data_IF_063868350858
#
_entry.id   IF_063868350858
#
_cell.length_a   1.000
_cell.length_b   1.000
_cell.length_c   1.000
_cell.angle_alpha   90.00
_cell.angle_beta   90.00
_cell.angle_gamma   90.00
#
_symmetry.space_group_name_H-M   'P 1'
#
loop_
_entity.id
_entity.type
_entity.pdbx_description
1 polymer ?
#
# COMPACT_ATOMS: atom_id res chain seq x y z
N UNK A 1 -11.93 23.67 14.38
CA UNK A 1 -12.72 24.27 13.14
C UNK A 1 -11.27 25.30 12.46
N UNK A 2 -10.82 24.44 11.32
CA UNK A 2 -9.69 24.47 10.42
C UNK A 2 -10.12 25.78 9.69
N UNK A 3 -11.27 26.07 8.67
CA UNK A 3 -11.73 26.73 7.95
C UNK A 3 -12.95 26.65 7.60
N UNK A 4 -13.52 27.92 6.41
CA UNK A 4 -15.21 28.07 6.88
C UNK A 4 -14.86 28.19 4.99
N UNK A 5 -15.46 27.75 4.19
CA UNK A 5 -16.04 27.39 2.95
C UNK A 5 -17.62 28.37 3.02
N UNK A 6 -17.70 29.33 2.36
CA UNK A 6 -18.73 30.25 2.37
C UNK A 6 -18.91 29.89 0.81
N UNK A 7 -19.97 29.89 -0.41
CA UNK A 7 -20.30 30.34 -1.09
C UNK A 7 -21.86 30.63 -1.17
N UNK A 8 -21.56 31.92 -2.59
CA UNK A 8 -22.91 32.57 -3.04
C UNK A 8 -23.40 31.50 -3.97
N UNK A 9 -25.33 31.94 -4.39
CA UNK A 9 -25.26 31.70 -5.89
C UNK A 9 -27.15 32.07 -5.85
N UNK A 10 -27.55 32.35 -6.61
CA UNK A 10 -28.75 33.18 -6.78
C UNK A 10 -30.14 32.14 -6.06
N UNK A 11 -29.95 30.89 -6.30
CA UNK A 11 -31.07 29.91 -5.23
C UNK A 11 -30.04 29.40 -4.83
N UNK A 12 -30.51 27.99 -3.58
CA UNK A 12 -30.56 26.78 -3.15
C UNK A 12 -29.61 25.76 -3.71
N UNK A 13 -30.26 25.81 -4.93
CA UNK A 13 -29.70 24.06 -6.04
C UNK A 13 -28.66 24.84 -6.32
N UNK A 14 -28.43 25.76 -6.90
CA UNK A 14 -27.15 26.62 -7.81
C UNK A 14 -25.77 26.93 -6.48
N UNK A 15 -26.75 27.08 -5.30
CA UNK A 15 -25.46 27.52 -4.16
C UNK A 15 -25.16 25.57 -3.44
N UNK A 16 -25.85 24.54 -3.26
CA UNK A 16 -25.27 23.51 -3.76
C UNK A 16 -24.59 23.06 -4.48
N UNK A 17 -25.06 23.18 -5.93
CA UNK A 17 -23.85 23.06 -7.02
C UNK A 17 -22.84 23.31 -6.90
N UNK A 18 -22.28 24.52 -6.36
CA UNK A 18 -21.25 25.16 -6.19
C UNK A 18 -20.24 24.59 -5.26
N UNK A 19 -20.99 24.79 -4.23
CA UNK A 19 -20.35 24.20 -3.10
C UNK A 19 -20.27 22.74 -2.99
N UNK A 20 -20.39 22.21 -3.51
CA UNK A 20 -20.06 20.73 -3.86
C UNK A 20 -19.12 20.58 -5.25
N UNK A 21 -18.85 21.66 -6.04
CA UNK A 21 -17.61 21.87 -6.98
C UNK A 21 -16.24 22.37 -6.20
N UNK A 22 -17.14 23.72 -4.99
CA UNK A 22 -15.74 24.27 -4.19
C UNK A 22 -14.99 22.85 -3.23
N UNK A 23 -15.73 22.12 -2.92
CA UNK A 23 -15.32 21.28 -1.96
C UNK A 23 -14.74 20.41 -2.82
N UNK A 24 -14.81 19.88 -4.01
CA UNK A 24 -13.91 19.15 -4.81
C UNK A 24 -12.75 19.36 -5.36
N UNK A 25 -12.76 20.78 -5.45
CA UNK A 25 -11.35 21.88 -5.64
C UNK A 25 -10.40 22.16 -4.22
N UNK A 26 -10.74 21.58 -2.94
CA UNK A 26 -10.39 22.20 -2.01
C UNK A 26 -9.51 20.96 -1.67
N UNK A 27 -8.35 21.07 -2.32
CA UNK A 27 -7.44 19.83 -1.62
C UNK A 27 -6.64 20.27 -0.50
N UNK A 28 -6.73 19.65 0.76
CA UNK A 28 -5.76 19.68 2.22
C UNK A 28 -5.17 17.94 1.86
N UNK A 29 -3.54 18.21 2.42
CA UNK A 29 -3.02 17.17 2.74
C UNK A 29 -1.94 17.45 4.13
N UNK A 30 -2.24 16.09 4.49
CA UNK A 30 -0.89 15.95 6.11
C UNK A 30 -2.24 15.92 7.33
N UNK A 31 -3.16 15.98 6.93
CA UNK A 31 -4.84 16.36 8.04
C UNK A 31 -5.96 15.38 7.92
N UNK A 32 -6.31 14.69 8.83
CA UNK A 32 -8.02 14.19 8.37
C UNK A 32 -9.02 15.64 8.13
N UNK A 33 -9.56 15.58 6.91
CA UNK A 33 -10.59 16.44 6.90
C UNK A 33 -12.26 15.52 7.07
N UNK A 34 -13.33 16.55 6.90
CA UNK A 34 -14.47 15.92 6.72
C UNK A 34 -15.13 16.30 5.33
N UNK A 35 -14.58 16.46 4.28
CA UNK A 35 -14.76 17.35 3.10
C UNK A 35 -15.41 16.05 2.42
N UNK A 36 -15.35 15.08 2.21
CA UNK A 36 -16.00 13.73 0.94
C UNK A 36 -17.23 13.84 2.01
N UNK A 37 -17.66 13.79 3.38
CA UNK A 37 -18.68 13.84 4.35
C UNK A 37 -19.85 15.33 3.74
N UNK A 38 -19.06 16.01 4.22
CA UNK A 38 -19.73 17.67 3.23
C UNK A 38 -20.38 17.82 1.97
N UNK A 39 -19.41 16.82 1.27
CA UNK A 39 -19.80 17.22 -0.04
C UNK A 39 -20.73 15.66 -0.35
N UNK A 40 -20.96 14.91 0.31
CA UNK A 40 -22.24 13.90 0.28
C UNK A 40 -23.50 14.44 0.78
N UNK A 41 -23.13 14.99 2.45
CA UNK A 41 -24.31 15.92 2.74
C UNK A 41 -25.12 17.27 1.64
N UNK A 42 -23.78 17.60 1.07
CA UNK A 42 -24.68 18.58 0.33
C UNK A 42 -25.77 18.22 -0.61
N UNK A 43 -24.92 16.58 -1.61
CA UNK A 43 -25.94 15.80 -2.54
C UNK A 43 -26.94 15.34 -2.44
N UNK A 44 -27.29 15.51 -0.54
CA UNK A 44 -28.13 14.55 -0.30
C UNK A 44 -29.41 15.07 -0.23
N UNK A 45 -30.93 14.56 -0.90
CA UNK A 45 -31.79 15.04 -1.49
C UNK A 45 -32.95 15.47 -0.50
N UNK A 46 -32.83 14.75 1.31
CA UNK A 46 -33.12 15.98 1.78
C UNK A 46 -32.71 16.81 2.56
N UNK A 47 -31.18 16.88 1.98
CA UNK A 47 -30.59 18.55 2.85
C UNK A 47 -30.76 19.49 1.67
N UNK A 48 -30.51 18.96 -0.32
CA UNK A 48 -31.69 20.08 -1.30
C UNK A 48 -32.91 20.46 -0.98
N UNK A 49 -33.94 19.58 -0.57
CA UNK A 49 -35.10 19.67 -0.12
C UNK A 49 -35.76 20.54 0.80
N UNK A 50 -34.48 21.07 2.15
CA UNK A 50 -33.96 21.86 3.16
C UNK A 50 -35.25 21.26 4.22
N UNK A 51 -35.41 19.64 3.74
CA UNK A 51 -35.86 18.94 4.77
C UNK A 51 -35.21 18.26 6.23
N UNK A 52 -34.49 19.57 6.84
CA UNK A 52 -33.89 19.47 7.90
C UNK A 52 -34.02 19.64 9.34
N UNK A 53 -33.66 18.08 9.66
CA UNK A 53 -33.88 17.61 11.54
C UNK A 53 -32.69 17.06 12.13
N UNK A 54 -32.65 17.17 13.30
CA UNK A 54 -31.84 16.80 14.19
C UNK A 54 -31.05 15.22 13.99
N UNK A 55 -31.60 14.41 13.47
CA UNK A 55 -32.08 13.29 12.93
C UNK A 55 -31.63 12.59 11.68
N UNK A 56 -31.12 14.18 10.70
CA UNK A 56 -30.79 13.99 9.67
C UNK A 56 -29.46 12.34 9.06
N UNK A 57 -28.64 12.94 9.95
CA UNK A 57 -27.19 12.24 9.98
C UNK A 57 -27.50 10.52 10.27
N UNK A 58 -28.56 10.57 11.31
CA UNK A 58 -28.28 9.32 11.74
C UNK A 58 -29.19 8.20 10.64
N UNK A 59 -29.46 9.10 10.21
CA UNK A 59 -30.93 8.09 9.18
C UNK A 59 -30.27 8.01 7.84
N UNK A 60 -29.31 8.53 7.75
CA UNK A 60 -28.39 8.04 6.51
C UNK A 60 -26.57 7.95 6.84
N UNK A 61 -26.42 7.51 7.90
CA UNK A 61 -25.08 7.48 8.71
C UNK A 61 -24.19 6.13 7.26
N UNK A 62 -24.95 5.25 6.82
CA UNK A 62 -24.36 4.40 5.66
C UNK A 62 -24.15 5.28 4.61
N UNK A 63 -24.93 6.02 4.24
CA UNK A 63 -24.37 6.67 2.64
C UNK A 63 -23.12 7.88 3.52
N UNK A 64 -23.81 8.91 4.22
CA UNK A 64 -22.49 9.77 4.56
C UNK A 64 -21.06 9.34 4.92
N UNK A 65 -20.90 8.40 5.55
CA UNK A 65 -19.37 7.77 6.11
C UNK A 65 -19.22 6.35 5.61
N UNK A 66 -19.96 6.13 4.03
CA UNK A 66 -19.24 5.36 3.18
C UNK A 66 -17.77 5.42 2.69
N UNK A 67 -17.12 4.69 2.55
CA UNK A 67 -15.93 4.81 2.23
C UNK A 67 -15.32 5.14 0.76
N UNK A 68 -14.63 6.29 0.39
CA UNK A 68 -14.27 6.45 -1.01
C UNK A 68 -14.83 5.34 -1.97
N UNK A 69 -14.92 5.28 -3.24
CA UNK A 69 -15.32 4.10 -4.02
C UNK A 69 -13.96 4.59 -5.13
N UNK A 70 -12.57 4.41 -4.99
CA UNK A 70 -11.60 4.60 -6.71
C UNK A 70 -11.81 3.47 -6.97
N UNK A 71 -11.54 3.41 -8.35
CA UNK A 71 -11.39 2.54 -9.43
C UNK A 71 -9.59 2.63 -9.18
N UNK A 72 -9.24 1.27 -8.16
CA UNK A 72 -8.44 0.91 -8.06
C UNK A 72 -6.87 0.82 -9.04
N UNK A 73 -7.28 0.69 -9.84
CA UNK A 73 -6.64 0.73 -11.65
C UNK A 73 -6.59 1.89 -11.83
N UNK A 74 -7.48 2.95 -11.67
CA UNK A 74 -6.73 4.24 -11.80
C UNK A 74 -6.03 5.10 -11.62
N UNK A 75 -6.27 4.66 -9.93
CA UNK A 75 -5.47 5.12 -8.98
C UNK A 75 -4.21 5.12 -9.02
N UNK A 76 -3.81 3.66 -8.96
CA UNK A 76 -2.36 2.93 -9.28
C UNK A 76 -2.01 3.58 -10.62
N UNK A 77 -2.29 3.47 -11.56
CA UNK A 77 -2.11 4.45 -12.89
C UNK A 77 -1.89 6.30 -12.43
N UNK A 78 -3.30 6.21 -11.55
CA UNK A 78 -2.16 7.97 -11.68
C UNK A 78 -0.39 8.20 -10.63
N UNK A 79 -0.91 7.01 -9.64
CA UNK A 79 0.29 7.16 -8.87
C UNK A 79 1.76 6.61 -9.53
N UNK A 80 1.51 5.55 -11.00
CA UNK A 80 2.84 5.56 -11.68
C UNK A 80 3.36 6.52 -12.51
N UNK A 81 2.00 7.51 -12.65
CA UNK A 81 2.60 8.44 -13.18
C UNK A 81 3.30 9.29 -13.13
N UNK A 82 2.88 9.73 -11.45
CA UNK A 82 3.79 11.19 -10.28
C UNK A 82 5.17 10.24 -10.45
N UNK A 83 5.22 9.17 -10.08
CA UNK A 83 6.60 8.87 -9.05
C UNK A 83 7.14 8.41 -10.46
N UNK A 84 7.01 7.95 -11.17
CA UNK A 84 7.83 7.51 -12.58
C UNK A 84 8.08 8.75 -13.07
N UNK A 85 7.52 10.08 -13.24
CA UNK A 85 8.31 11.71 -13.90
C UNK A 85 9.18 11.66 -12.29
N UNK A 86 8.87 11.58 -11.38
CA UNK A 86 9.63 11.83 -9.98
C UNK A 86 11.32 11.15 -10.26
N UNK A 87 10.64 9.69 -10.88
CA UNK A 87 12.13 9.00 -10.40
C UNK A 87 12.72 9.60 -11.93
N UNK A 88 12.45 10.08 -12.94
CA UNK A 88 13.17 10.42 -13.78
C UNK A 88 14.03 11.83 -13.49
N UNK A 89 13.66 12.81 -13.01
CA UNK A 89 13.58 13.98 -12.51
C UNK A 89 15.36 13.96 -11.19
N UNK A 90 15.08 12.74 -10.34
CA UNK A 90 16.02 12.59 -9.49
C UNK A 90 17.43 11.78 -9.58
N UNK A 91 17.33 10.64 -10.85
CA UNK A 91 18.30 9.90 -11.55
C UNK A 91 18.82 10.43 -12.77
N UNK A 92 18.17 11.11 -13.69
CA UNK A 92 18.47 12.00 -14.92
C UNK A 92 18.91 10.91 -16.00
N UNK A 93 19.58 11.16 -16.89
CA UNK A 93 20.35 9.95 -17.68
C UNK A 93 20.59 8.66 -17.57
N UNK A 94 21.01 8.31 -15.71
CA UNK A 94 21.49 6.95 -15.40
C UNK A 94 20.37 6.37 -14.85
N UNK A 95 18.40 6.90 -14.90
CA UNK A 95 17.38 5.83 -14.26
C UNK A 95 17.63 4.61 -15.37
N UNK A 96 18.41 4.69 -16.77
CA UNK A 96 18.21 3.84 -17.77
C UNK A 96 20.07 2.50 -17.82
N UNK A 97 20.23 3.44 -16.60
CA UNK A 97 22.03 2.37 -17.00
C UNK A 97 21.78 1.27 -15.95
N UNK A 98 21.56 -0.07 -16.65
CA UNK A 98 21.82 -1.40 -16.13
C UNK A 98 22.66 -2.08 -16.43
N UNK A 99 23.73 -2.76 -16.11
CA UNK A 99 24.85 -3.78 -16.30
C UNK A 99 24.23 -4.55 -16.65
N UNK A 100 24.58 -5.14 -17.89
CA UNK A 100 23.90 -6.71 -18.66
C UNK A 100 22.69 -6.55 -18.70
N UNK A 101 21.75 -5.74 -18.83
CA UNK A 101 20.85 -6.03 -19.81
C UNK A 101 20.54 -5.19 -21.08
N UNK A 102 19.89 -5.29 -22.34
CA UNK A 102 19.45 -5.20 -23.43
C UNK A 102 18.53 -3.79 -22.90
N UNK A 103 19.41 -2.76 -23.86
CA UNK A 103 18.81 -1.26 -23.55
C UNK A 103 16.98 -1.03 -23.75
N UNK A 104 15.96 -2.11 -23.59
CA UNK A 104 14.41 -2.22 -24.76
C UNK A 104 13.25 -1.80 -23.82
N UNK A 105 13.52 -1.38 -22.67
CA UNK A 105 12.59 -0.64 -21.83
C UNK A 105 13.14 -0.01 -20.53
N UNK A 106 12.74 1.17 -20.88
CA UNK A 106 12.99 2.62 -19.64
C UNK A 106 12.06 2.79 -18.80
N UNK A 107 10.79 0.89 -18.42
CA UNK A 107 10.15 0.64 -17.31
C UNK A 107 10.66 0.28 -16.03
N UNK A 108 10.94 0.73 -15.28
CA UNK A 108 10.51 -0.10 -13.59
C UNK A 108 9.51 0.11 -12.99
N UNK A 109 9.59 -1.22 -12.18
CA UNK A 109 8.37 -1.42 -10.98
C UNK A 109 8.31 -0.48 -9.55
N UNK A 110 7.26 0.16 -9.41
CA UNK A 110 7.62 0.92 -7.98
C UNK A 110 6.73 0.02 -6.70
N UNK A 111 6.81 -0.66 -5.81
CA UNK A 111 6.19 -1.00 -4.75
C UNK A 111 5.91 0.52 -4.08
N UNK A 112 4.24 0.31 -4.53
CA UNK A 112 3.50 1.27 -3.06
C UNK A 112 1.93 0.32 -2.61
N UNK A 113 1.80 0.66 -2.02
CA UNK A 113 0.70 0.56 -0.60
C UNK A 113 -0.77 1.15 -0.82
N UNK A 114 -1.72 0.76 -0.90
CA UNK A 114 -2.82 1.18 -1.50
C UNK A 114 -4.19 -0.03 -1.09
N UNK A 115 -4.70 0.84 0.26
CA UNK A 115 -5.62 0.18 0.97
C UNK A 115 -5.69 -1.15 1.56
N UNK A 116 -4.21 -1.16 2.06
CA UNK A 116 -3.27 -2.51 2.98
C UNK A 116 -2.80 -3.61 2.02
N UNK A 117 -2.71 -3.18 0.42
CA UNK A 117 -2.43 -4.17 -0.54
C UNK A 117 -0.54 -3.48 -0.97
N UNK A 118 0.06 -4.44 -1.35
CA UNK A 118 0.84 -3.89 -1.56
C UNK A 118 0.84 -3.78 -3.17
N UNK A 119 1.56 -3.43 -4.11
CA UNK A 119 1.50 -3.50 -5.63
C UNK A 119 2.05 -2.93 -6.08
N UNK A 120 2.90 -3.69 -7.09
CA UNK A 120 3.86 -3.36 -8.60
C UNK A 120 3.36 -2.05 -9.46
N UNK A 121 3.61 -1.79 -9.80
CA UNK A 121 3.01 -0.27 -10.72
C UNK A 121 4.04 0.18 -11.60
N UNK A 122 4.27 0.16 -12.77
CA UNK A 122 4.68 0.48 -14.21
C UNK A 122 4.89 2.05 -14.34
N UNK A 123 6.53 2.62 -14.10
CA UNK A 123 6.50 3.66 -14.46
C UNK A 123 6.08 4.50 -15.81
N UNK A 124 5.88 4.03 -17.26
CA UNK A 124 5.81 4.39 -17.83
C UNK A 124 3.70 4.60 -18.41
N UNK A 125 3.21 4.96 -17.37
CA UNK A 125 2.03 5.33 -17.74
C UNK A 125 1.49 6.48 -18.65
N UNK A 126 0.47 6.64 -19.44
CA UNK A 126 0.56 7.58 -20.65
C UNK A 126 -0.32 8.65 -19.68
N UNK A 127 0.12 9.64 -19.74
CA UNK A 127 -0.28 10.82 -19.49
C UNK A 127 0.22 11.91 -19.13
N UNK A 128 -0.27 13.34 -18.84
CA UNK A 128 0.41 14.49 -18.33
C UNK A 128 0.61 14.97 -16.83
N UNK A 129 2.17 15.58 -16.70
CA UNK A 129 1.90 15.64 -14.82
C UNK A 129 2.13 17.36 -15.16
N UNK A 130 0.96 17.96 -14.76
CA UNK A 130 1.16 19.62 -14.57
C UNK A 130 1.59 19.76 -12.96
N UNK A 131 1.71 21.51 -12.74
CA UNK A 131 2.73 21.39 -11.13
C UNK A 131 1.71 20.94 -10.28
N UNK A 132 0.03 21.29 -10.34
CA UNK A 132 -0.88 21.23 -9.23
C UNK A 132 -1.54 20.55 -9.55
N UNK A 133 -2.00 19.68 -11.08
CA UNK A 133 -2.55 18.03 -11.12
C UNK A 133 -2.32 17.63 -12.25
N UNK A 134 -2.40 15.85 -12.68
CA UNK A 134 -2.57 15.07 -13.30
C UNK A 134 -3.51 14.83 -14.27
N UNK A 135 -3.34 14.71 -15.74
CA UNK A 135 -4.27 14.31 -16.35
C UNK A 135 -3.67 12.83 -17.11
N UNK A 136 -4.26 11.61 -16.83
CA UNK A 136 -3.98 10.25 -17.05
C UNK A 136 -4.55 9.93 -17.98
N UNK A 137 -4.46 9.93 -19.24
CA UNK A 137 -5.13 8.86 -20.65
C UNK A 137 -5.02 7.38 -20.41
N UNK A 138 -6.65 6.91 -19.98
CA UNK A 138 -6.36 5.30 -19.65
C UNK A 138 -7.03 4.90 -20.86
N UNK A 139 -7.08 3.64 -21.40
CA UNK A 139 -7.37 2.74 -22.17
C UNK A 139 -8.05 1.68 -21.48
N UNK A 140 -9.41 1.52 -20.38
CA UNK A 140 -9.89 0.49 -20.37
C UNK A 140 -10.98 -0.56 -20.80
N UNK A 141 -10.52 -1.82 -20.87
CA UNK A 141 -11.73 -2.72 -21.36
C UNK A 141 -12.90 -2.37 -21.04
N UNK A 142 -13.53 -2.04 -19.51
CA UNK A 142 -14.41 -1.98 -19.27
C UNK A 142 -15.35 -0.55 -19.79
N UNK A 143 -14.48 0.59 -19.31
CA UNK A 143 -15.01 1.87 -19.84
C UNK A 143 -14.59 2.81 -21.21
N UNK A 144 -13.75 2.06 -21.68
CA UNK A 144 -13.10 2.86 -22.49
C UNK A 144 -11.91 3.62 -22.88
N UNK A 145 -11.65 4.37 -23.81
CA UNK A 145 -11.08 5.66 -23.66
C UNK A 145 -11.45 6.55 -23.14
N UNK A 146 -10.76 6.64 -21.69
CA UNK A 146 -10.97 7.93 -20.25
C UNK A 146 -10.00 8.81 -20.54
N UNK A 147 -10.40 9.66 -19.92
CA UNK A 147 -9.36 11.21 -19.75
C UNK A 147 -9.98 11.40 -18.31
N UNK A 148 -8.45 10.88 -16.84
CA UNK A 148 -8.59 11.26 -15.55
C UNK A 148 -8.35 12.57 -15.46
N UNK A 149 -8.73 13.29 -14.87
CA UNK A 149 -8.32 14.46 -13.63
C UNK A 149 -7.65 14.26 -12.57
N UNK A 150 -6.96 14.88 -11.72
CA UNK A 150 -6.64 14.60 -10.26
C UNK A 150 -5.40 15.46 -9.82
N UNK A 151 -5.90 16.52 -9.04
CA UNK A 151 -5.08 16.86 -7.56
C UNK A 151 -3.46 15.77 -7.42
N UNK A 152 -2.38 16.29 -7.73
CA UNK A 152 -1.85 15.91 -6.23
C UNK A 152 -0.94 16.19 -5.34
N UNK A 153 -0.52 15.40 -4.52
CA UNK A 153 0.14 16.05 -3.02
C UNK A 153 1.29 14.75 -2.36
N UNK A 154 2.69 15.09 -2.99
CA UNK A 154 3.92 14.11 -2.58
C UNK A 154 4.15 14.58 -1.45
N UNK A 155 4.30 14.29 -0.64
CA UNK A 155 4.96 14.62 0.68
C UNK A 155 5.33 13.15 1.97
N UNK A 156 6.73 13.16 2.21
CA UNK A 156 7.29 11.95 3.46
C UNK A 156 6.65 10.61 2.42
N UNK A 157 7.03 10.30 1.44
CA UNK A 157 6.66 8.95 0.89
C UNK A 157 5.27 8.74 0.63
N UNK A 158 4.48 9.58 0.92
CA UNK A 158 2.71 9.40 0.18
C UNK A 158 2.46 10.31 -0.26
N UNK A 159 1.96 9.67 -1.31
CA UNK A 159 1.32 10.39 -2.59
C UNK A 159 -0.52 10.60 -2.09
N UNK A 160 -0.49 11.74 -2.19
CA UNK A 160 -2.08 12.44 -1.85
C UNK A 160 -2.78 12.32 -3.16
N UNK A 161 -3.86 11.68 -3.86
CA UNK A 161 -4.23 11.80 -5.22
C UNK A 161 -6.23 12.81 -4.91
N UNK A 162 -6.19 13.78 -5.42
CA UNK A 162 -7.82 14.29 -5.10
C UNK A 162 -8.28 13.82 -6.54
N UNK A 163 -9.44 13.10 -6.23
CA UNK A 163 -10.06 12.43 -7.36
C UNK A 163 -11.85 13.18 -7.10
N UNK A 164 -12.64 12.68 -8.13
CA UNK A 164 -13.93 13.53 -8.22
C UNK A 164 -14.38 12.59 -6.74
N UNK A 165 -14.31 11.55 -6.50
CA UNK A 165 -14.92 10.38 -5.84
C UNK A 165 -13.93 10.70 -4.49
N UNK A 166 -13.18 11.33 -4.27
CA UNK A 166 -12.39 11.77 -2.68
C UNK A 166 -11.35 11.23 -2.80
N UNK A 167 -10.37 11.56 -2.03
CA UNK A 167 -9.21 11.43 -1.45
C UNK A 167 -8.33 10.22 -1.45
N UNK A 168 -7.61 9.75 -2.17
CA UNK A 168 -6.49 8.50 -2.39
C UNK A 168 -5.31 9.01 -1.88
N UNK A 169 -5.05 7.83 -0.60
CA UNK A 169 -3.37 7.83 -0.35
C UNK A 169 -2.82 6.58 -0.94
N UNK A 170 -1.65 6.37 -1.44
CA UNK A 170 -0.67 5.49 -1.91
C UNK A 170 0.45 5.88 -1.68
N UNK A 171 0.79 5.07 -0.63
CA UNK A 171 2.73 4.99 0.33
C UNK A 171 3.59 4.29 -0.39
N UNK A 172 4.76 5.25 -0.46
CA UNK A 172 5.56 4.62 -0.97
C UNK A 172 6.17 3.58 -0.32
N UNK A 173 6.44 2.50 -0.90
CA UNK A 173 7.75 1.23 -0.24
C UNK A 173 9.00 1.60 -1.03
N UNK A 174 9.98 2.31 0.02
CA UNK A 174 11.23 2.07 -0.47
C UNK A 174 11.99 1.07 0.22
N UNK A 175 12.53 -0.41 -0.51
CA UNK A 175 12.97 -1.23 -0.55
C UNK A 175 14.16 -1.06 0.86
N UNK A 176 13.98 -1.61 1.52
CA UNK A 176 14.68 -1.88 2.61
C UNK A 176 16.10 -3.36 2.87
N UNK A 177 16.76 -3.01 2.78
CA UNK A 177 18.34 -3.76 2.76
C UNK A 177 17.32 -5.39 3.88
N UNK A 178 16.15 -4.94 4.52
CA UNK A 178 15.87 -6.47 5.09
C UNK A 178 15.04 -6.99 4.42
N UNK A 179 14.08 -6.07 3.32
CA UNK A 179 13.42 -6.82 1.84
C UNK A 179 14.41 -7.22 1.10
N UNK A 180 15.58 -7.33 1.32
CA UNK A 180 16.16 -7.79 -0.10
C UNK A 180 16.73 -9.10 0.51
N UNK A 181 16.75 -9.04 1.87
CA UNK A 181 17.51 -10.45 2.46
C UNK A 181 16.29 -11.50 2.56
N UNK A 182 15.26 -11.05 2.78
CA UNK A 182 13.71 -11.84 2.89
C UNK A 182 13.08 -12.28 1.89
N UNK A 183 13.44 -11.60 -0.20
CA UNK A 183 12.91 -11.89 -1.19
C UNK A 183 14.46 -12.71 -1.06
N UNK A 184 15.59 -13.09 -0.56
CA UNK A 184 16.67 -13.93 -1.70
C UNK A 184 16.77 -15.44 0.11
N UNK A 185 15.80 -16.04 0.17
CA UNK A 185 15.54 -17.06 0.65
C UNK A 185 14.91 -18.15 -0.57
N UNK A 186 16.09 -18.86 -0.79
CA UNK A 186 15.59 -19.91 -1.57
C UNK A 186 14.13 -20.93 -0.87
N UNK A 187 13.35 -21.15 -1.74
CA UNK A 187 12.42 -21.76 -1.55
C UNK A 187 12.57 -23.53 -1.37
N UNK A 188 13.54 -23.70 -0.89
CA UNK A 188 14.05 -24.98 -0.27
C UNK A 188 14.80 -24.41 0.87
N UNK A 189 13.89 -24.68 1.85
CA UNK A 189 14.50 -23.61 3.62
C UNK A 189 15.32 -24.68 4.44
N UNK A 190 16.05 -24.30 4.04
CA UNK A 190 17.08 -24.46 5.72
C UNK A 190 16.47 -23.49 6.75
N UNK A 191 15.88 -24.32 7.93
CA UNK A 191 15.50 -23.52 8.98
C UNK A 191 16.81 -22.99 10.00
N UNK A 192 17.31 -21.72 10.16
CA UNK A 192 18.46 -21.38 10.82
C UNK A 192 18.51 -21.21 12.33
N UNK A 193 19.61 -21.11 13.06
CA UNK A 193 19.24 -20.50 14.22
C UNK A 193 19.49 -19.03 13.91
N UNK A 194 18.83 -18.46 14.92
CA UNK A 194 18.69 -16.79 15.19
C UNK A 194 19.86 -16.27 16.01
N UNK A 195 20.45 -16.76 16.93
CA UNK A 195 21.60 -16.58 17.32
C UNK A 195 22.56 -17.97 18.01
N UNK A 196 23.84 -16.88 18.67
CA UNK A 196 24.37 -18.32 19.26
C UNK A 196 23.79 -19.18 20.33
N UNK A 197 23.62 -20.22 20.51
CA UNK A 197 23.45 -20.90 21.81
C UNK A 197 23.81 -22.38 21.78
N UNK A 198 22.82 -23.27 22.83
CA UNK A 198 22.94 -24.89 22.60
C UNK A 198 21.06 -25.32 22.76
N UNK A 199 21.35 -25.99 21.49
CA UNK A 199 20.02 -26.66 21.22
C UNK A 199 19.62 -27.57 22.39
N UNK A 200 18.61 -27.30 22.93
CA UNK A 200 17.75 -28.24 24.53
C UNK A 200 16.83 -29.00 24.06
N UNK A 201 16.12 -29.02 23.21
CA UNK A 201 15.45 -29.79 22.75
C UNK A 201 14.89 -29.88 21.19
N UNK A 202 14.94 -31.13 20.82
CA UNK A 202 14.18 -31.13 19.31
C UNK A 202 12.63 -31.91 18.91
N UNK A 203 12.16 -30.72 18.81
CA UNK A 203 10.84 -31.15 18.92
C UNK A 203 9.78 -32.09 17.71
N UNK A 204 10.52 -32.44 16.37
CA UNK A 204 10.06 -32.69 15.56
C UNK A 204 11.58 -33.79 14.96
N UNK A 205 10.58 -34.96 13.93
CA UNK A 205 11.40 -35.89 13.89
C UNK A 205 11.86 -35.71 11.92
N UNK A 206 12.37 -36.52 11.54
CA UNK A 206 12.73 -36.71 9.90
C UNK A 206 11.40 -36.99 9.60
N UNK A 207 10.66 -36.50 8.05
CA UNK A 207 10.07 -37.12 7.89
C UNK A 207 8.90 -36.51 8.15
N UNK A 208 8.21 -35.61 9.35
CA UNK A 208 7.40 -35.60 9.98
C UNK A 208 6.28 -34.37 8.81
N UNK A 209 5.12 -34.57 9.12
CA UNK A 209 4.30 -32.88 8.14
C UNK A 209 4.44 -31.89 9.85
N UNK A 210 4.44 -30.97 9.36
CA UNK A 210 4.58 -29.73 9.93
C UNK A 210 3.64 -28.30 9.65
N UNK A 211 2.92 -27.65 10.36
CA UNK A 211 2.29 -26.68 9.82
C UNK A 211 2.52 -25.25 10.34
N UNK A 212 2.70 -24.15 9.47
CA UNK A 212 3.03 -23.09 9.93
C UNK A 212 3.23 -22.48 11.06
N UNK A 213 3.55 -22.06 11.84
CA UNK A 213 3.94 -21.82 13.46
C UNK A 213 4.45 -22.87 14.39
N UNK A 214 4.18 -24.49 14.03
CA UNK A 214 4.88 -25.56 14.31
C UNK A 214 6.20 -25.54 15.31
N UNK A 215 6.30 -25.61 16.20
CA UNK A 215 7.69 -25.49 16.75
C UNK A 215 8.57 -26.70 16.48
N UNK A 216 9.63 -26.28 15.98
CA UNK A 216 10.39 -27.57 15.81
C UNK A 216 11.67 -27.87 16.80
N UNK A 217 12.01 -26.32 17.25
CA UNK A 217 13.76 -26.98 17.99
C UNK A 217 13.57 -25.64 19.17
N UNK A 218 14.42 -26.13 20.21
CA UNK A 218 14.58 -24.69 21.75
C UNK A 218 15.97 -24.79 21.22
N UNK A 219 16.92 -23.54 21.52
CA UNK A 219 17.42 -22.87 21.60
C UNK A 219 18.34 -22.19 22.63
N UNK A 220 18.91 -22.83 23.58
CA UNK A 220 18.98 -21.62 24.46
C UNK A 220 19.99 -21.02 24.51
N UNK A 221 19.80 -19.55 24.68
CA UNK A 221 21.35 -18.32 24.79
C UNK A 221 20.85 -17.41 25.71
N UNK A 222 22.15 -17.09 26.85
CA UNK A 222 21.84 -16.24 27.38
C UNK A 222 21.01 -16.65 28.64
N UNK A 223 20.73 -17.95 29.05
CA UNK A 223 19.82 -18.36 29.69
C UNK A 223 18.40 -18.07 29.43
N UNK A 224 18.31 -17.93 28.62
CA UNK A 224 16.82 -17.47 27.96
C UNK A 224 16.60 -18.89 26.64
N UNK A 225 15.24 -19.44 26.63
CA UNK A 225 14.86 -20.51 26.04
C UNK A 225 14.00 -19.98 24.43
N UNK A 226 14.27 -19.64 23.41
CA UNK A 226 14.03 -19.51 21.99
C UNK A 226 13.43 -20.88 21.41
N UNK A 227 11.99 -20.79 21.04
CA UNK A 227 11.46 -21.51 20.44
C UNK A 227 11.38 -21.31 18.96
N UNK A 228 11.92 -22.28 17.66
CA UNK A 228 12.29 -21.84 16.61
C UNK A 228 11.20 -22.99 16.24
N UNK A 229 10.40 -21.81 15.31
CA UNK A 229 8.79 -22.47 14.86
C UNK A 229 8.79 -22.42 12.95
N UNK A 230 8.17 -23.43 12.55
CA UNK A 230 8.26 -23.30 11.24
C UNK A 230 7.48 -22.46 10.46
N UNK A 231 8.21 -21.56 9.52
CA UNK A 231 8.13 -20.41 8.67
C UNK A 231 6.44 -20.57 7.49
N UNK A 232 6.80 -22.17 7.25
CA UNK A 232 5.17 -22.90 6.59
C UNK A 232 5.05 -23.72 6.61
N UNK A 233 3.80 -24.69 5.92
CA UNK A 233 3.76 -25.78 5.88
C UNK A 233 4.65 -26.70 5.24
N UNK A 234 5.14 -28.12 6.18
CA UNK A 234 6.29 -28.71 4.99
C UNK A 234 6.33 -30.07 5.78
N UNK A 235 7.38 -30.76 4.90
CA UNK A 235 8.03 -31.96 5.32
C UNK A 235 9.54 -31.64 5.92
N UNK A 236 9.48 -32.48 7.18
CA UNK A 236 10.92 -32.32 8.16
C UNK A 236 11.65 -32.87 7.23
N UNK A 237 12.94 -32.12 6.46
CA UNK A 237 14.08 -32.72 5.76
C UNK A 237 15.25 -33.48 6.79
N UNK A 238 16.65 -33.24 6.58
CA UNK A 238 17.49 -33.47 7.52
C UNK A 238 16.94 -32.66 8.49
N UNK A 239 17.70 -33.53 9.57
CA UNK A 239 17.82 -32.69 11.05
C UNK A 239 19.88 -32.74 11.13
N UNK A 240 20.21 -31.37 11.04
CA UNK A 240 21.79 -31.27 11.23
C UNK A 240 22.70 -31.43 12.84
N UNK A 241 21.74 -30.92 13.50
CA UNK A 241 21.95 -30.83 15.09
C UNK A 241 21.10 -31.85 15.53
N UNK A 242 21.55 -32.26 16.99
CA UNK A 242 21.01 -33.27 18.26
C UNK A 242 21.05 -31.96 19.27
N UNK A 243 20.19 -32.23 20.21
CA UNK A 243 20.23 -31.69 21.68
C UNK A 243 21.71 -31.78 22.51
N UNK A 244 21.98 -31.19 22.77
CA UNK A 244 23.37 -30.79 23.40
C UNK A 244 24.21 -29.97 22.83
N UNK A 245 24.08 -30.10 21.53
CA UNK A 245 25.13 -29.02 20.40
C UNK A 245 24.87 -27.72 20.43
N UNK A 246 26.21 -27.40 20.62
CA UNK A 246 25.87 -25.46 20.13
C UNK A 246 25.80 -25.33 18.76
N UNK A 247 25.41 -24.12 18.78
CA UNK A 247 24.92 -23.78 17.36
C UNK A 247 25.01 -22.37 16.74
N UNK A 248 25.89 -22.18 16.30
CA UNK A 248 26.29 -20.69 15.85
C UNK A 248 25.24 -19.85 15.41
N UNK A 249 25.21 -18.74 15.47
CA UNK A 249 24.30 -17.67 14.72
C UNK A 249 24.19 -18.23 13.21
N UNK A 250 23.13 -18.24 12.80
CA UNK A 250 22.53 -18.23 11.03
C UNK A 250 23.10 -19.83 10.55
N UNK A 251 23.61 -20.59 11.32
CA UNK A 251 23.66 -22.46 11.17
C UNK A 251 22.32 -22.86 11.13
N UNK A 252 22.38 -23.76 9.45
CA UNK A 252 21.55 -24.15 9.29
C UNK A 252 20.76 -25.49 10.09
N UNK A 253 19.80 -25.63 10.84
CA UNK A 253 19.24 -26.58 12.22
C UNK A 253 18.88 -28.01 11.01
N UNK A 254 17.94 -27.32 10.60
CA UNK A 254 16.94 -28.76 9.79
C UNK A 254 16.81 -27.85 8.43
N UNK A 255 16.35 -29.29 7.31
CA UNK A 255 15.86 -28.76 5.72
C UNK A 255 13.93 -29.02 5.95
N UNK A 256 13.26 -27.81 5.27
CA UNK A 256 11.56 -27.87 5.28
C UNK A 256 11.62 -28.10 3.80
N UNK A 257 10.93 -29.05 3.36
CA UNK A 257 10.56 -29.26 1.95
C UNK A 257 9.25 -29.68 1.76
#
# INVERSE_FOLDING_TARGET
>A
MIAKLIVWAPNREQALAKLDLALQDYHLDGIHTNIDFLRRLATLDAFADAKLHTGIIEQNQTHLMAPAAHDEAIVLAMAGLVLGQQAQHQYGALTAMRLNKPNNSHSFTLAVEYLNNLFDIPSNTNGTLHADHLVLQHTCSKHGVGQHKAGYCLNDGKLSLFTPQGKAVVTIKTPTIDDFISNNEPTTGGIKAPMNGSLIAVLVTEAQHVSAGDALMVVEAMKMEHTITAPYAGIVGELYFKVGNLVDAESQLLELI
#
